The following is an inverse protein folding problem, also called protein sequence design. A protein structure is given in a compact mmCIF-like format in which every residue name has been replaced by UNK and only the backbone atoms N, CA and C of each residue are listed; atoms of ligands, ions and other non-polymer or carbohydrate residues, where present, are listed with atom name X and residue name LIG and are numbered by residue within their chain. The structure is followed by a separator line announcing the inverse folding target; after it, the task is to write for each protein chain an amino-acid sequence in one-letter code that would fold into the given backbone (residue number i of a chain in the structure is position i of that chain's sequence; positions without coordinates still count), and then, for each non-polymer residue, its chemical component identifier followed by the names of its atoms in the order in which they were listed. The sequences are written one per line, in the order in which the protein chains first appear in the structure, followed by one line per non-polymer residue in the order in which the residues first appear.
data_IF_167183026898
#
_entry.id   IF_167183026898
#
_cell.length_a   1.000
_cell.length_b   1.000
_cell.length_c   1.000
_cell.angle_alpha   90.00
_cell.angle_beta   90.00
_cell.angle_gamma   90.00
#
_symmetry.space_group_name_H-M   'P 1'
#
loop_
_entity.id
_entity.type
_entity.pdbx_description
1 polymer ?
#
# COMPACT_ATOMS: atom_id res chain seq x y z
N UNK A 1 -39.10 -23.22 -16.90
CA UNK A 1 -39.21 -23.07 -15.73
C UNK A 1 -38.37 -22.28 -14.88
N UNK A 2 -39.21 -21.96 -13.66
CA UNK A 2 -39.00 -20.58 -12.77
C UNK A 2 -37.79 -21.19 -12.16
N UNK A 3 -37.31 -19.91 -10.97
CA UNK A 3 -36.78 -20.30 -9.68
C UNK A 3 -34.76 -20.43 -10.09
N UNK A 4 -34.25 -19.88 -9.40
CA UNK A 4 -34.19 -18.76 -8.49
C UNK A 4 -33.00 -17.54 -8.03
N UNK A 5 -33.07 -16.59 -7.34
CA UNK A 5 -32.05 -15.06 -6.92
C UNK A 5 -32.33 -15.65 -5.60
N UNK A 6 -31.41 -15.79 -5.48
CA UNK A 6 -30.40 -15.34 -3.67
C UNK A 6 -29.31 -14.21 -3.61
N UNK A 7 -30.00 -12.58 -3.33
CA UNK A 7 -28.34 -12.27 -2.43
C UNK A 7 -28.17 -12.67 -0.80
N UNK A 8 -27.59 -12.09 -0.84
CA UNK A 8 -26.65 -11.91 0.95
C UNK A 8 -25.26 -12.41 0.97
N UNK A 9 -24.43 -12.01 1.12
CA UNK A 9 -24.52 -11.28 2.78
C UNK A 9 -23.08 -10.15 3.17
N UNK A 10 -23.91 -8.74 3.14
CA UNK A 10 -22.40 -8.07 3.67
C UNK A 10 -22.53 -8.55 4.85
N UNK A 11 -20.72 -8.61 5.10
CA UNK A 11 -20.48 -8.59 6.29
C UNK A 11 -19.03 -7.66 6.55
N UNK A 12 -18.64 -6.69 7.44
CA UNK A 12 -17.72 -6.11 7.68
C UNK A 12 -17.27 -5.06 7.65
N UNK A 13 -17.91 -3.77 7.84
CA UNK A 13 -16.74 -2.82 7.65
C UNK A 13 -17.29 -2.28 9.24
N UNK A 14 -16.16 -2.61 9.85
CA UNK A 14 -15.71 -2.23 11.02
C UNK A 14 -14.19 -2.21 11.20
N UNK A 15 -13.82 -0.42 10.66
CA UNK A 15 -12.69 -0.01 11.76
C UNK A 15 -11.13 -0.26 11.77
N UNK A 16 -9.98 0.12 11.53
CA UNK A 16 -8.71 -0.16 12.18
C UNK A 16 -8.49 1.52 11.80
N UNK A 17 -8.68 2.25 12.43
CA UNK A 17 -8.00 4.35 12.18
C UNK A 17 -7.26 3.90 13.60
N UNK A 18 -5.85 4.45 13.86
CA UNK A 18 -5.51 4.65 14.79
C UNK A 18 -5.24 3.73 15.83
N UNK A 19 -3.54 4.18 16.57
CA UNK A 19 -2.63 4.59 17.56
C UNK A 19 -1.37 4.70 17.17
N UNK A 20 -0.77 5.83 17.50
CA UNK A 20 0.75 5.98 17.36
C UNK A 20 1.08 6.03 18.97
N UNK A 21 2.39 5.75 19.68
CA UNK A 21 2.91 5.77 20.65
C UNK A 21 2.78 5.59 22.23
N UNK A 22 3.68 5.67 22.90
CA UNK A 22 4.42 6.01 23.91
C UNK A 22 4.14 4.88 25.62
N UNK A 23 4.57 4.41 25.69
CA UNK A 23 5.29 3.84 27.50
C UNK A 23 6.50 3.69 27.38
N UNK A 24 7.20 5.46 28.26
CA UNK A 24 7.82 4.93 29.12
C UNK A 24 7.84 4.02 30.42
N UNK A 25 7.95 3.44 30.63
CA UNK A 25 8.16 3.17 32.17
C UNK A 25 8.60 3.42 33.36
N UNK A 26 7.47 3.77 34.40
CA UNK A 26 8.09 4.16 35.51
C UNK A 26 8.44 3.00 36.85
N UNK A 27 9.31 3.96 37.31
CA UNK A 27 9.03 3.78 38.58
C UNK A 27 8.74 4.35 40.03
N UNK A 28 8.46 4.13 41.12
CA UNK A 28 7.68 4.90 42.06
C UNK A 28 7.86 5.07 43.69
N UNK A 29 7.50 5.78 44.25
CA UNK A 29 6.38 5.87 45.55
C UNK A 29 5.55 6.76 45.69
N UNK A 30 4.41 6.50 46.28
CA UNK A 30 3.51 6.88 47.31
C UNK A 30 2.47 6.59 47.23
N UNK A 31 2.27 5.83 48.62
CA UNK A 31 0.67 5.71 48.65
C UNK A 31 -0.03 7.09 49.19
N UNK A 32 -1.26 7.99 48.52
CA UNK A 32 -2.93 8.22 49.61
C UNK A 32 -4.09 8.12 49.04
N UNK A 33 -4.78 8.08 50.19
CA UNK A 33 -5.77 8.19 49.35
C UNK A 33 -7.23 8.93 48.80
N UNK A 34 -8.30 8.73 48.28
CA UNK A 34 -9.59 9.29 47.89
C UNK A 34 -9.58 10.67 46.70
N UNK A 35 -9.50 10.18 45.47
CA UNK A 35 -10.54 10.70 44.62
C UNK A 35 -11.16 9.78 43.76
N UNK A 36 -12.17 9.45 42.98
CA UNK A 36 -13.07 8.99 42.05
C UNK A 36 -12.54 9.55 40.92
N UNK A 37 -11.74 9.04 39.57
CA UNK A 37 -11.39 9.43 38.41
C UNK A 37 -12.62 10.07 37.40
N UNK A 38 -13.02 11.05 37.06
CA UNK A 38 -13.68 11.07 35.69
C UNK A 38 -13.36 9.72 34.39
N UNK A 39 -14.68 9.47 34.23
CA UNK A 39 -14.66 8.83 32.95
C UNK A 39 -13.97 10.18 31.76
N UNK A 40 -12.82 9.96 31.36
CA UNK A 40 -12.01 9.97 30.49
C UNK A 40 -12.52 9.36 29.31
N UNK A 41 -13.88 9.49 28.66
CA UNK A 41 -14.25 9.03 27.59
C UNK A 41 -13.17 9.66 26.27
N UNK A 42 -12.42 8.64 26.11
CA UNK A 42 -11.23 9.03 24.81
C UNK A 42 -12.23 9.22 23.69
N UNK A 43 -12.68 10.13 23.31
CA UNK A 43 -12.90 10.71 22.56
C UNK A 43 -11.70 10.75 21.42
N UNK A 44 -11.59 9.72 20.15
CA UNK A 44 -11.49 9.76 19.20
C UNK A 44 -11.68 11.00 18.25
N UNK A 45 -10.83 11.47 18.65
CA UNK A 45 -10.64 13.41 18.00
C UNK A 45 -11.38 12.69 16.55
N UNK A 46 -12.19 12.76 15.60
CA UNK A 46 -12.54 12.59 14.09
C UNK A 46 -11.74 13.58 13.53
N UNK A 47 -10.75 13.27 12.86
CA UNK A 47 -10.05 14.53 11.86
C UNK A 47 -11.13 15.74 11.42
N UNK A 48 -11.09 16.79 11.46
CA UNK A 48 -12.17 18.09 10.82
C UNK A 48 -12.45 17.67 9.38
N UNK A 49 -13.87 18.06 9.30
CA UNK A 49 -14.07 17.89 8.15
C UNK A 49 -13.35 18.15 6.69
N UNK A 50 -12.91 19.22 6.71
CA UNK A 50 -11.71 19.55 6.11
C UNK A 50 -10.90 18.73 5.37
N UNK A 51 -10.48 17.99 6.29
CA UNK A 51 -9.05 17.25 6.30
C UNK A 51 -9.86 15.75 6.08
N UNK A 52 -10.90 15.21 6.38
CA UNK A 52 -11.05 14.22 5.54
C UNK A 52 -11.55 14.72 4.07
N UNK A 53 -11.80 15.52 3.95
CA UNK A 53 -12.79 15.82 2.38
C UNK A 53 -11.27 15.70 1.24
N UNK A 54 -10.26 16.28 2.21
CA UNK A 54 -8.94 16.37 1.31
C UNK A 54 -8.24 14.92 1.37
N UNK A 55 -8.14 14.28 2.01
CA UNK A 55 -7.93 12.86 2.17
C UNK A 55 -8.07 12.11 1.04
N UNK A 56 -9.96 12.11 0.94
CA UNK A 56 -10.96 11.72 -0.01
C UNK A 56 -10.60 11.91 -1.05
N UNK A 57 -10.07 13.02 -1.68
CA UNK A 57 -10.18 13.45 -2.81
C UNK A 57 -8.60 13.11 -3.21
N UNK A 58 -7.51 13.22 -2.40
CA UNK A 58 -6.14 12.48 -2.83
C UNK A 58 -6.73 11.14 -3.15
N UNK A 59 -6.97 10.47 -2.55
CA UNK A 59 -7.51 9.19 -2.91
C UNK A 59 -7.92 8.74 -4.01
N UNK A 60 -8.86 9.53 -4.25
CA UNK A 60 -9.66 9.78 -5.44
C UNK A 60 -8.69 9.93 -6.86
N UNK A 61 -7.83 10.93 -6.94
CA UNK A 61 -7.33 11.61 -7.98
C UNK A 61 -5.93 10.25 -8.56
N UNK A 62 -6.19 10.89 -9.48
CA UNK A 62 -4.88 9.82 -10.33
C UNK A 62 -3.70 10.61 -10.00
N UNK A 63 -2.51 10.20 -9.79
CA UNK A 63 -1.24 10.82 -9.38
C UNK A 63 -0.18 10.50 -10.34
N UNK A 64 0.41 11.12 -11.13
CA UNK A 64 1.18 10.27 -11.92
C UNK A 64 2.70 11.15 -11.15
N UNK A 65 3.72 9.74 -11.17
CA UNK A 65 4.86 10.23 -10.31
C UNK A 65 5.75 11.79 -10.95
N UNK A 66 5.93 13.21 -10.29
CA UNK A 66 6.02 14.29 -11.16
C UNK A 66 7.48 13.93 -11.66
N UNK A 67 8.33 13.18 -11.99
CA UNK A 67 9.18 12.66 -13.22
C UNK A 67 8.75 11.99 -13.86
N UNK A 68 9.48 11.98 -15.42
CA UNK A 68 9.31 11.06 -16.31
C UNK A 68 10.11 9.34 -15.72
N UNK A 69 9.00 8.61 -15.91
CA UNK A 69 9.70 6.89 -15.97
C UNK A 69 10.75 7.02 -16.96
N UNK A 70 11.75 7.45 -16.82
CA UNK A 70 13.03 7.06 -17.94
C UNK A 70 13.54 6.11 -18.07
N UNK A 71 14.21 6.05 -19.21
CA UNK A 71 15.24 4.58 -19.21
C UNK A 71 15.90 4.02 -17.90
N UNK A 72 15.46 2.98 -17.29
CA UNK A 72 16.14 2.15 -16.71
C UNK A 72 17.58 1.80 -16.82
N UNK A 73 18.28 2.05 -15.96
CA UNK A 73 20.10 1.90 -16.01
C UNK A 73 20.09 0.88 -15.16
N UNK A 74 19.78 0.39 -14.14
CA UNK A 74 19.54 -1.15 -13.09
C UNK A 74 18.23 -1.22 -11.84
N UNK A 75 18.67 -2.34 -12.62
CA UNK A 75 17.14 -3.37 -11.30
C UNK A 75 17.88 -3.71 -10.39
N UNK A 76 17.56 -4.07 -9.26
CA UNK A 76 17.99 -4.82 -8.12
C UNK A 76 17.30 -5.61 -7.27
N UNK A 77 16.73 -6.76 -7.51
CA UNK A 77 15.41 -7.82 -6.79
C UNK A 77 16.69 -8.20 -5.79
N UNK A 78 15.99 -8.27 -4.64
CA UNK A 78 16.40 -9.14 -3.37
C UNK A 78 16.12 -10.33 -3.24
N UNK A 79 14.76 -10.41 -3.93
CA UNK A 79 13.87 -11.89 -3.73
C UNK A 79 13.15 -11.98 -4.74
N UNK A 80 12.67 -13.00 -5.03
CA UNK A 80 11.25 -12.77 -6.09
C UNK A 80 10.08 -13.79 -5.01
N UNK A 81 9.97 -13.50 -3.77
CA UNK A 81 8.99 -14.15 -2.71
C UNK A 81 7.89 -12.54 -2.84
N UNK A 82 7.25 -13.28 -2.14
CA UNK A 82 5.75 -12.25 -1.96
C UNK A 82 5.18 -12.47 -0.70
N UNK A 83 4.72 -11.32 0.33
CA UNK A 83 5.02 -11.49 1.27
C UNK A 83 3.54 -10.76 1.70
N UNK A 84 2.83 -10.85 3.05
CA UNK A 84 1.22 -10.36 3.45
C UNK A 84 1.60 -9.28 3.97
N UNK A 85 0.53 -8.29 4.52
CA UNK A 85 0.68 -7.21 5.41
C UNK A 85 1.71 -7.50 6.51
N UNK A 86 1.77 -8.41 6.69
CA UNK A 86 2.23 -8.65 8.25
C UNK A 86 4.11 -9.48 7.68
N UNK A 87 4.38 -9.10 6.91
CA UNK A 87 5.32 -9.65 5.87
C UNK A 87 5.88 -10.84 6.61
N UNK A 88 4.66 -11.73 5.84
CA UNK A 88 4.97 -13.37 6.37
C UNK A 88 4.63 -13.54 4.89
N UNK A 89 5.53 -14.71 3.91
CA UNK A 89 5.44 -15.36 2.73
C UNK A 89 3.77 -15.49 2.56
N UNK A 90 3.35 -15.11 0.99
CA UNK A 90 2.16 -15.51 1.12
C UNK A 90 1.92 -17.03 1.18
N UNK A 91 0.31 -17.13 1.20
CA UNK A 91 0.01 -18.48 1.41
C UNK A 91 -0.17 -19.38 0.15
N UNK A 92 -0.45 -18.58 -0.58
CA UNK A 92 -0.38 -18.56 -2.26
C UNK A 92 0.46 -17.82 -3.21
N UNK A 93 1.69 -18.04 -3.23
CA UNK A 93 2.52 -16.88 -4.05
C UNK A 93 1.76 -17.43 -5.55
N UNK A 94 1.96 -16.28 -6.49
CA UNK A 94 2.14 -16.02 -7.83
C UNK A 94 2.67 -17.42 -8.40
N UNK A 95 1.96 -17.51 -9.99
CA UNK A 95 2.53 -18.84 -10.47
C UNK A 95 4.17 -18.30 -11.15
N UNK A 96 5.43 -19.06 -10.81
CA UNK A 96 6.76 -18.99 -11.55
C UNK A 96 6.70 -17.74 -12.84
N UNK A 97 5.50 -18.21 -13.81
CA UNK A 97 5.33 -17.45 -14.61
C UNK A 97 5.44 -16.06 -14.95
N UNK A 98 4.69 -15.74 -13.36
CA UNK A 98 5.04 -14.12 -12.77
C UNK A 98 6.13 -13.68 -12.24
N UNK A 99 7.25 -13.92 -12.42
CA UNK A 99 8.50 -13.94 -11.44
C UNK A 99 9.12 -12.70 -12.11
N UNK A 100 8.90 -11.68 -10.63
CA UNK A 100 9.90 -10.47 -11.05
C UNK A 100 10.95 -10.56 -11.73
N UNK A 101 11.31 -10.42 -12.35
CA UNK A 101 12.77 -10.19 -13.40
C UNK A 101 12.99 -8.83 -14.31
N UNK A 102 13.89 -8.12 -14.27
CA UNK A 102 14.65 -7.09 -14.49
C UNK A 102 14.15 -6.92 -16.29
N UNK A 103 13.98 -7.65 -16.59
CA UNK A 103 12.60 -7.55 -18.31
C UNK A 103 11.71 -7.28 -17.70
N UNK A 104 11.23 -7.81 -16.81
CA UNK A 104 9.28 -7.64 -16.31
C UNK A 104 9.32 -6.37 -16.12
N UNK A 105 10.54 -5.78 -15.34
CA UNK A 105 10.23 -4.29 -14.52
C UNK A 105 10.57 -2.92 -15.57
N UNK A 106 11.21 -3.24 -16.49
CA UNK A 106 11.44 -2.09 -17.57
C UNK A 106 10.37 -2.67 -18.53
N UNK A 107 9.94 -3.54 -18.83
CA UNK A 107 8.36 -3.25 -19.33
C UNK A 107 6.88 -3.19 -19.02
N UNK A 108 7.26 -3.25 -17.90
CA UNK A 108 6.58 -2.64 -16.85
C UNK A 108 6.46 -1.02 -16.57
N UNK A 109 7.28 -0.59 -16.37
CA UNK A 109 7.70 1.11 -16.43
C UNK A 109 7.89 1.42 -17.99
N UNK A 110 7.44 0.67 -18.86
CA UNK A 110 7.39 1.34 -20.38
C UNK A 110 6.14 1.64 -20.71
N UNK A 111 5.30 0.41 -20.32
CA UNK A 111 3.83 0.46 -20.82
C UNK A 111 2.58 0.55 -19.12
N UNK A 112 2.82 0.85 -18.08
CA UNK A 112 2.23 0.85 -17.20
C UNK A 112 1.97 2.49 -17.01
N UNK A 113 0.28 2.99 -16.60
CA UNK A 113 -0.35 3.78 -17.25
C UNK A 113 -0.45 4.53 -15.13
N UNK A 114 -0.69 5.61 -14.54
CA UNK A 114 -0.90 5.86 -13.13
C UNK A 114 -2.37 5.31 -12.79
N UNK A 115 -2.78 5.25 -12.14
CA UNK A 115 -4.05 5.29 -11.64
C UNK A 115 -4.35 5.87 -10.24
N UNK A 116 -5.36 5.98 -9.51
CA UNK A 116 -5.69 6.72 -8.11
C UNK A 116 -5.67 5.58 -7.05
N UNK A 117 -5.45 5.71 -6.00
CA UNK A 117 -5.71 4.51 -5.14
C UNK A 117 -6.67 3.89 -4.93
N UNK A 118 -7.81 4.68 -4.99
CA UNK A 118 -9.28 4.25 -5.36
C UNK A 118 -9.50 3.30 -6.26
N UNK A 119 -9.03 3.54 -7.23
CA UNK A 119 -9.18 2.74 -8.59
C UNK A 119 -8.57 1.12 -8.69
N UNK A 120 -7.32 1.68 -7.74
CA UNK A 120 -6.20 0.25 -7.42
C UNK A 120 -7.24 -0.72 -6.61
N UNK A 121 -8.13 -0.14 -5.23
CA UNK A 121 -9.16 -0.92 -4.51
C UNK A 121 -10.34 -1.29 -4.85
N UNK A 122 -10.91 -0.58 -6.14
CA UNK A 122 -12.58 -0.89 -6.64
C UNK A 122 -12.32 -1.63 -7.93
N UNK A 123 -11.55 -1.50 -8.46
CA UNK A 123 -11.06 -2.01 -10.00
C UNK A 123 -10.37 -3.26 -10.06
N UNK A 124 -8.99 -2.90 -9.54
CA UNK A 124 -7.57 -3.66 -9.94
C UNK A 124 -7.51 -4.76 -8.37
N UNK A 125 -8.46 -4.26 -7.93
CA UNK A 125 -8.78 -5.21 -6.41
C UNK A 125 -7.53 -5.56 -5.40
N UNK A 126 -6.32 -4.98 -5.36
CA UNK A 126 -5.14 -5.18 -4.88
C UNK A 126 -4.55 -4.15 -3.60
N UNK A 127 -4.81 -4.59 -2.41
CA UNK A 127 -3.96 -3.73 -1.63
C UNK A 127 -3.86 -4.73 -0.59
N UNK A 128 -2.39 -5.11 0.07
CA UNK A 128 -2.19 -5.80 0.92
C UNK A 128 -2.26 -7.32 0.84
N UNK A 129 -2.91 -7.93 0.33
CA UNK A 129 -2.78 -9.37 0.38
C UNK A 129 -1.65 -10.35 0.53
N UNK A 130 -0.95 -9.91 -0.92
CA UNK A 130 0.29 -10.39 -1.33
C UNK A 130 1.09 -9.42 -1.92
N UNK A 131 2.21 -9.33 -1.42
CA UNK A 131 2.95 -7.75 -2.65
C UNK A 131 4.17 -8.26 -2.68
N UNK A 132 4.88 -8.18 -3.61
CA UNK A 132 6.32 -8.78 -3.92
C UNK A 132 7.74 -8.11 -2.71
N UNK A 133 8.72 -8.76 -2.76
CA UNK A 133 9.78 -8.14 -2.16
C UNK A 133 10.15 -6.83 -3.00
N UNK A 134 10.50 -5.66 -2.71
CA UNK A 134 10.84 -4.72 -2.39
C UNK A 134 12.07 -4.46 -4.17
N UNK A 135 11.67 -4.32 -5.09
CA UNK A 135 12.45 -3.81 -6.02
C UNK A 135 12.85 -2.16 -6.50
N UNK A 136 14.50 -2.53 -6.33
CA UNK A 136 14.84 -0.94 -6.53
C UNK A 136 15.41 -0.79 -7.63
N UNK A 137 15.23 0.27 -8.18
CA UNK A 137 14.98 0.87 -9.95
C UNK A 137 15.72 2.26 -9.50
N UNK A 138 17.12 2.07 -10.26
CA UNK A 138 17.93 3.21 -10.77
C UNK A 138 17.40 3.72 -12.02
N UNK A 139 17.44 5.01 -12.33
CA UNK A 139 17.30 5.64 -13.86
C UNK A 139 18.23 6.19 -14.07
N UNK A 140 18.30 6.27 -15.79
CA UNK A 140 19.47 6.79 -16.00
C UNK A 140 20.04 8.06 -15.88
N UNK A 141 18.95 8.93 -15.48
CA UNK A 141 19.21 10.48 -14.90
C UNK A 141 19.26 10.31 -13.16
N UNK A 142 19.57 9.24 -12.47
CA UNK A 142 20.00 9.03 -11.34
C UNK A 142 18.73 9.13 -10.36
N UNK A 143 17.86 9.55 -10.59
CA UNK A 143 16.82 9.03 -9.37
C UNK A 143 16.39 7.49 -9.36
N UNK A 144 16.32 7.66 -8.43
CA UNK A 144 15.77 6.13 -7.66
C UNK A 144 14.50 5.66 -7.32
N UNK A 145 13.78 4.71 -7.33
CA UNK A 145 12.56 4.37 -6.71
C UNK A 145 12.45 3.20 -6.10
N UNK A 146 11.95 2.86 -5.21
CA UNK A 146 11.35 1.53 -4.60
C UNK A 146 10.12 1.21 -5.18
N UNK A 147 9.89 -0.35 -5.96
CA UNK A 147 8.59 -0.83 -6.18
C UNK A 147 8.30 -1.98 -5.87
N UNK A 148 7.01 -2.00 -5.65
CA UNK A 148 6.74 -3.44 -5.27
C UNK A 148 5.26 -4.02 -6.18
N UNK A 149 5.05 -5.08 -5.94
CA UNK A 149 4.06 -5.57 -7.22
C UNK A 149 3.62 -6.72 -6.73
N UNK A 150 1.98 -6.03 -6.83
CA UNK A 150 0.80 -6.74 -6.22
C UNK A 150 0.81 -8.52 -7.24
N UNK A 151 0.60 -9.53 -6.30
CA UNK A 151 0.88 -10.67 -6.86
C UNK A 151 -0.21 -11.00 -8.10
N UNK A 152 -1.54 -10.33 -7.97
CA UNK A 152 -2.56 -11.15 -9.12
C UNK A 152 -3.07 -9.58 -9.79
N UNK A 153 -3.00 -8.24 -9.79
CA UNK A 153 -3.81 -7.27 -10.46
C UNK A 153 -3.03 -6.56 -11.47
N UNK A 154 -1.95 -6.45 -11.81
CA UNK A 154 -0.97 -6.46 -12.72
C UNK A 154 -0.49 -4.72 -12.22
N UNK A 155 -1.03 -4.38 -10.77
CA UNK A 155 -0.40 -3.43 -10.18
C UNK A 155 0.99 -3.32 -9.80
N UNK A 156 1.50 -2.04 -9.38
CA UNK A 156 2.61 -1.89 -8.90
C UNK A 156 2.65 -0.65 -8.02
N UNK A 157 3.40 -0.67 -6.76
CA UNK A 157 3.36 0.53 -6.12
C UNK A 157 4.74 1.25 -6.47
N UNK A 158 5.45 2.53 -6.75
CA UNK A 158 6.27 2.83 -6.74
C UNK A 158 6.26 4.46 -5.56
N UNK A 159 7.67 4.08 -5.24
CA UNK A 159 7.75 5.09 -4.34
C UNK A 159 9.55 5.77 -4.19
N UNK A 160 9.76 7.27 -4.39
CA UNK A 160 10.79 7.59 -5.01
C UNK A 160 11.70 7.43 -3.65
N UNK A 161 13.08 6.90 -4.07
CA UNK A 161 13.81 6.66 -3.24
C UNK A 161 14.54 8.49 -2.76
N UNK A 162 14.44 9.33 -2.18
CA UNK A 162 14.96 10.55 -1.60
C UNK A 162 16.02 10.26 0.11
N UNK A 163 17.18 10.54 -0.59
CA UNK A 163 18.35 10.83 0.50
C UNK A 163 17.82 9.22 1.47
N UNK A 164 17.52 7.87 0.61
CA UNK A 164 17.54 6.78 1.74
C UNK A 164 16.42 6.57 1.66
N UNK A 165 15.43 7.41 1.81
CA UNK A 165 14.04 7.36 2.58
C UNK A 165 12.85 7.17 1.55
N UNK A 166 11.69 6.50 1.14
CA UNK A 166 11.28 6.03 0.87
C UNK A 166 9.93 7.65 0.95
N UNK A 167 9.59 8.11 -0.35
CA UNK A 167 8.37 8.94 -0.26
C UNK A 167 7.10 8.41 -0.66
N UNK A 168 6.29 9.47 -1.21
CA UNK A 168 5.25 8.80 -1.37
C UNK A 168 4.64 8.21 -2.18
N UNK A 169 3.67 6.76 -1.78
CA UNK A 169 3.14 5.89 -2.83
C UNK A 169 2.97 6.61 -4.44
N UNK A 170 3.08 6.03 -5.36
CA UNK A 170 2.50 6.42 -6.66
C UNK A 170 1.64 5.01 -7.13
N UNK A 171 0.19 4.95 -7.91
CA UNK A 171 0.11 3.43 -8.56
C UNK A 171 0.11 3.80 -9.73
N UNK A 172 0.88 2.40 -10.17
CA UNK A 172 0.65 1.77 -11.58
C UNK A 172 0.12 0.81 -11.75
N UNK A 173 -1.19 0.81 -13.15
CA UNK A 173 -1.44 -0.34 -13.52
C UNK A 173 -0.70 -1.05 -14.93
N UNK A 174 -0.24 -2.01 -15.48
CA UNK A 174 0.21 -2.69 -16.50
C UNK A 174 -0.66 -4.22 -16.85
N UNK A 175 -1.80 -3.82 -17.83
CA UNK A 175 -2.62 -4.65 -18.08
C UNK A 175 -2.26 -6.03 -19.06
N UNK A 176 -1.25 -5.01 -20.06
CA UNK A 176 -0.20 -5.96 -21.61
C UNK A 176 1.23 -6.66 -20.55
N UNK A 177 0.97 -6.40 -19.16
CA UNK A 177 2.81 -6.73 -19.39
C UNK A 177 3.22 -8.02 -18.03
N UNK A 178 1.96 -9.07 -19.11
CA UNK A 178 1.69 -10.74 -18.47
C UNK A 178 0.97 -10.89 -17.40
N UNK A 179 -0.30 -11.22 -17.47
CA UNK A 179 -0.95 -11.42 -15.98
C UNK A 179 -0.82 -13.41 -16.59
#
# INVERSE_FOLDING_TARGET
MNTGIRPLQSRGLRAACLVLLAACALRPVYSATASAPSRASSAASQPAPDAQDQEDRRRNEVRPYPHPLGSVRSVKIRSARFFDADNQPCASPPPRSRAITPRHVRTYLRKAFPVSQIAVMNHYGAFGECTSAPVEVTFSDGHRMRMAFAADSGVAYLAPLVNGREGDAYFYVCEDCER
#
